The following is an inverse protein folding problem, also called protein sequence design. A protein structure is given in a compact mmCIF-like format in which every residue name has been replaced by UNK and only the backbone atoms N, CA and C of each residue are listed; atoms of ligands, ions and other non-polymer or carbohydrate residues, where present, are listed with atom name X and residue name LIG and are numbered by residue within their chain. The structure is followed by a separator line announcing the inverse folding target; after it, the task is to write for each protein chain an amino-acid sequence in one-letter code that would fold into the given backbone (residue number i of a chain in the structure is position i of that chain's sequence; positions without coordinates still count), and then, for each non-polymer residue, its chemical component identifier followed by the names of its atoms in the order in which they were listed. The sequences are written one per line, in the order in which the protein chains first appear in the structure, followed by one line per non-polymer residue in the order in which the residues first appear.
data_IF_957493033810
#
_entry.id   IF_957493033810
#
_cell.length_a   1.000
_cell.length_b   1.000
_cell.length_c   1.000
_cell.angle_alpha   90.00
_cell.angle_beta   90.00
_cell.angle_gamma   90.00
#
_symmetry.space_group_name_H-M   'P 1'
#
loop_
_entity.id
_entity.type
_entity.pdbx_description
1 polymer ?
#
# COMPACT_ATOMS: atom_id res chain seq x y z
N UNK A 1 -25.16 5.23 -11.77
CA UNK A 1 -24.05 5.95 -11.24
C UNK A 1 -22.80 4.56 -11.56
N UNK A 2 -21.61 4.75 -11.74
CA UNK A 2 -21.22 3.39 -11.45
C UNK A 2 -20.47 3.39 -10.35
N UNK A 3 -20.36 2.38 -10.07
CA UNK A 3 -20.03 1.78 -8.46
C UNK A 3 -19.09 0.76 -8.14
N UNK A 4 -17.94 1.35 -9.31
CA UNK A 4 -16.82 0.72 -9.20
C UNK A 4 -15.84 0.62 -7.95
N UNK A 5 -15.38 -0.19 -7.52
CA UNK A 5 -14.17 -0.51 -6.76
C UNK A 5 -13.10 0.47 -6.77
N UNK A 6 -12.09 0.97 -6.43
CA UNK A 6 -10.94 1.87 -6.93
C UNK A 6 -10.48 0.93 -6.50
N UNK A 7 -8.87 0.84 -7.52
CA UNK A 7 -7.44 0.63 -7.79
C UNK A 7 -6.31 1.72 -7.69
N UNK A 8 -5.56 1.13 -7.02
CA UNK A 8 -4.39 2.49 -6.50
C UNK A 8 -3.22 2.02 -6.94
N UNK A 9 -2.88 2.64 -7.36
CA UNK A 9 -0.87 2.16 -7.77
C UNK A 9 -0.06 3.45 -7.88
N UNK A 10 1.44 3.54 -7.17
CA UNK A 10 2.18 4.59 -7.46
C UNK A 10 2.36 4.60 -8.93
N UNK A 11 2.51 4.21 -9.59
CA UNK A 11 3.33 4.17 -11.10
C UNK A 11 2.96 3.55 -12.29
N UNK A 12 2.08 3.78 -13.35
CA UNK A 12 2.17 2.92 -14.34
C UNK A 12 3.07 1.76 -14.99
N UNK A 13 4.05 1.76 -14.05
CA UNK A 13 5.08 0.50 -14.63
C UNK A 13 5.01 -0.82 -13.50
N UNK A 14 4.04 -0.55 -12.11
CA UNK A 14 3.78 -1.09 -11.31
C UNK A 14 2.22 -2.32 -11.74
N UNK A 15 1.72 -1.47 -12.29
CA UNK A 15 0.19 -1.89 -13.35
C UNK A 15 0.06 -1.18 -14.49
N UNK A 16 -0.63 -1.75 -15.54
CA UNK A 16 -1.34 -1.07 -16.41
C UNK A 16 -2.68 -2.15 -16.76
N UNK A 17 -3.88 -2.10 -16.88
CA UNK A 17 -4.87 -2.26 -17.04
C UNK A 17 -6.07 -1.87 -17.39
N UNK A 18 -6.34 -2.27 -18.73
CA UNK A 18 -7.86 -1.69 -19.42
C UNK A 18 -9.24 -2.31 -19.06
N UNK A 19 -9.85 -2.44 -17.86
CA UNK A 19 -10.73 -3.22 -17.44
C UNK A 19 -12.17 -1.65 -17.17
N UNK A 20 -13.18 -2.53 -17.52
CA UNK A 20 -14.76 -1.79 -16.53
C UNK A 20 -15.44 -2.09 -15.93
N UNK A 21 -14.40 -2.47 -15.17
CA UNK A 21 -14.84 -3.14 -13.72
C UNK A 21 -14.47 -2.45 -12.08
N UNK A 22 -13.03 -1.14 -12.60
CA UNK A 22 -12.66 -1.05 -11.58
C UNK A 22 -12.26 0.53 -11.80
N UNK A 23 -12.20 1.50 -11.32
CA UNK A 23 -11.28 2.60 -11.38
C UNK A 23 -9.95 2.56 -11.47
N UNK A 24 -8.98 3.35 -11.87
CA UNK A 24 -7.78 2.93 -11.72
C UNK A 24 -7.05 4.05 -11.75
N UNK A 25 -6.58 4.72 -10.34
CA UNK A 25 -5.87 5.97 -10.39
C UNK A 25 -4.11 5.91 -9.98
N UNK A 26 -3.18 6.52 -10.28
CA UNK A 26 -1.96 6.42 -10.36
C UNK A 26 -1.39 7.83 -9.46
N UNK A 27 -1.11 7.50 -8.21
CA UNK A 27 -0.92 8.33 -7.73
C UNK A 27 0.56 9.51 -7.43
N UNK A 28 1.53 9.07 -8.20
CA UNK A 28 3.16 9.06 -8.08
C UNK A 28 3.54 8.57 -6.74
N UNK A 29 5.13 8.67 -6.47
CA UNK A 29 5.52 8.13 -5.82
C UNK A 29 5.44 8.78 -3.89
N UNK A 30 5.58 7.86 -2.73
CA UNK A 30 5.36 8.74 -1.44
C UNK A 30 4.07 9.10 -0.99
N UNK A 31 3.95 9.55 0.05
CA UNK A 31 2.64 9.52 0.80
C UNK A 31 2.22 10.91 0.59
N UNK A 32 3.05 11.73 0.08
CA UNK A 32 2.10 13.47 0.11
C UNK A 32 1.28 13.18 -1.35
N UNK A 33 1.98 12.84 -2.31
CA UNK A 33 1.72 12.54 -4.14
C UNK A 33 0.32 11.41 -3.74
N UNK A 34 0.22 10.31 -2.67
CA UNK A 34 -0.66 9.50 -2.52
C UNK A 34 -1.74 10.38 -2.33
N UNK A 35 -1.97 11.11 -0.92
CA UNK A 35 -2.57 11.98 -0.30
C UNK A 35 -3.11 12.84 -0.84
N UNK A 36 -2.55 13.44 -1.67
CA UNK A 36 -3.36 14.36 -2.75
C UNK A 36 -4.21 13.95 -3.80
N UNK A 37 -3.49 12.42 -4.61
CA UNK A 37 -4.32 12.23 -5.36
C UNK A 37 -5.11 11.72 -5.50
N UNK A 38 -6.21 10.98 -3.97
CA UNK A 38 -6.57 10.11 -3.46
C UNK A 38 -7.84 11.03 -2.85
N UNK A 39 -7.31 12.02 -1.89
CA UNK A 39 -8.24 13.49 -2.13
C UNK A 39 -8.82 14.14 -3.05
N UNK A 40 -8.23 14.22 -4.41
CA UNK A 40 -8.72 14.77 -6.01
C UNK A 40 -9.68 14.22 -5.92
N UNK A 41 -9.38 12.39 -6.17
CA UNK A 41 -10.28 11.21 -6.92
C UNK A 41 -11.30 11.52 -6.09
N UNK A 42 -11.83 11.76 -4.48
CA UNK A 42 -12.36 10.91 -3.76
C UNK A 42 -13.73 12.65 -4.21
N UNK A 43 -13.11 13.91 -4.20
CA UNK A 43 -13.47 15.36 -3.60
C UNK A 43 -14.31 15.45 -5.19
N UNK A 44 -14.12 14.72 -6.04
CA UNK A 44 -14.52 14.83 -7.67
C UNK A 44 -15.43 13.70 -8.06
N UNK A 45 -15.24 12.22 -7.45
CA UNK A 45 -16.29 11.10 -7.65
C UNK A 45 -17.14 11.02 -6.57
N UNK A 46 -17.80 9.78 -6.16
CA UNK A 46 -18.61 9.16 -5.52
C UNK A 46 -17.73 8.37 -4.89
N UNK A 47 -18.00 7.90 -3.58
CA UNK A 47 -17.08 7.36 -3.31
C UNK A 47 -16.84 5.96 -3.57
N UNK A 48 -16.13 5.00 -3.62
CA UNK A 48 -16.05 3.54 -4.39
C UNK A 48 -16.36 2.67 -2.87
N UNK A 49 -16.66 1.68 -3.38
CA UNK A 49 -17.47 0.43 -2.39
C UNK A 49 -16.21 0.14 -1.72
N UNK A 50 -15.27 -0.19 -2.25
CA UNK A 50 -13.73 -0.44 -1.38
C UNK A 50 -12.64 0.40 -2.41
N UNK A 51 -11.22 0.33 -1.72
CA UNK A 51 -10.03 0.49 -2.23
C UNK A 51 -9.19 -0.52 -2.40
N UNK A 52 -8.56 -0.63 -3.76
CA UNK A 52 -7.34 -1.82 -3.51
C UNK A 52 -6.24 -0.78 -3.63
N UNK A 53 -4.92 -1.07 -3.44
CA UNK A 53 -3.83 -0.63 -3.29
C UNK A 53 -2.65 -1.91 -3.43
N UNK A 54 -2.52 -1.78 -5.20
CA UNK A 54 -1.41 -2.26 -5.61
C UNK A 54 -0.08 -1.94 -5.63
N UNK A 55 1.06 -2.51 -5.31
CA UNK A 55 2.12 -1.82 -5.70
C UNK A 55 3.42 -2.90 -5.50
N UNK A 56 4.52 -2.35 -5.49
CA UNK A 56 5.95 -3.21 -5.12
C UNK A 56 6.18 -2.96 -3.73
N UNK A 57 6.97 -3.58 -2.91
CA UNK A 57 7.48 -3.21 -1.48
C UNK A 57 8.93 -4.19 -1.50
N UNK A 58 9.53 -3.72 -0.90
CA UNK A 58 10.76 -4.63 -0.19
C UNK A 58 10.32 -5.47 1.25
N UNK A 59 11.22 -6.23 1.21
CA UNK A 59 11.17 -6.95 2.33
C UNK A 59 12.23 -8.08 2.69
N UNK A 60 12.88 -8.28 3.96
CA UNK A 60 13.72 -9.13 4.25
C UNK A 60 13.08 -10.36 4.92
N UNK A 61 11.76 -10.53 5.39
CA UNK A 61 10.96 -11.36 5.94
C UNK A 61 10.42 -12.56 4.53
N UNK A 62 10.27 -11.95 3.65
CA UNK A 62 9.31 -12.18 2.49
C UNK A 62 10.09 -12.42 1.06
N UNK A 63 10.30 -13.56 0.48
CA UNK A 63 11.44 -13.79 -0.33
C UNK A 63 10.85 -12.83 -1.50
N UNK A 64 12.07 -12.05 -2.43
CA UNK A 64 11.41 -11.55 -3.49
C UNK A 64 10.73 -12.26 -4.25
N UNK A 65 9.85 -11.92 -5.11
CA UNK A 65 8.52 -12.25 -6.30
C UNK A 65 7.45 -12.95 -5.78
N UNK A 66 7.23 -12.98 -4.44
CA UNK A 66 6.16 -13.23 -3.60
C UNK A 66 5.34 -12.02 -3.53
N UNK A 67 3.46 -12.18 -3.77
CA UNK A 67 2.62 -11.29 -3.86
C UNK A 67 1.92 -11.77 -2.26
N UNK A 68 1.92 -10.61 -1.36
CA UNK A 68 1.31 -10.34 0.00
C UNK A 68 -0.29 -9.84 -0.05
N UNK A 69 -0.63 -9.44 1.21
CA UNK A 69 -1.98 -8.70 1.50
C UNK A 69 -0.95 -8.17 2.51
N UNK A 70 -2.02 -6.49 2.69
CA UNK A 70 -1.45 -5.98 3.83
C UNK A 70 -2.79 -5.50 4.36
N UNK A 71 -3.13 -5.72 5.85
CA UNK A 71 -4.33 -5.30 6.39
C UNK A 71 -3.73 -4.24 7.62
N UNK A 72 -2.74 -4.43 7.67
CA UNK A 72 -1.74 -3.39 8.44
C UNK A 72 -1.18 -2.34 8.33
N UNK A 73 -1.04 -1.08 8.94
CA UNK A 73 -0.10 0.08 8.26
C UNK A 73 0.61 0.89 9.56
N UNK A 74 1.92 1.33 9.57
CA UNK A 74 2.00 2.27 10.02
C UNK A 74 3.42 3.27 9.32
N UNK A 75 3.27 4.61 9.90
CA UNK A 75 4.11 5.14 9.35
C UNK A 75 5.59 5.21 9.79
N UNK A 76 6.26 4.61 9.27
CA UNK A 76 7.84 4.28 9.73
C UNK A 76 8.86 5.20 10.18
N UNK A 77 8.26 6.59 9.09
CA UNK A 77 9.38 7.67 9.49
C UNK A 77 8.76 8.52 10.03
N UNK A 78 7.92 8.83 11.52
CA UNK A 78 6.91 9.82 12.21
C UNK A 78 8.17 9.49 13.18
N UNK A 79 8.74 10.25 14.14
CA UNK A 79 9.59 10.20 15.04
C UNK A 79 9.30 11.53 15.84
N UNK A 80 8.60 11.36 16.88
CA UNK A 80 8.16 12.79 17.54
C UNK A 80 8.62 12.59 18.94
N UNK A 81 9.31 11.25 19.26
CA UNK A 81 10.07 10.40 20.34
C UNK A 81 10.57 11.73 21.58
N UNK A 82 11.35 12.59 21.03
CA UNK A 82 11.88 13.64 22.07
C UNK A 82 11.10 14.66 21.99
N UNK A 83 9.44 14.54 21.61
CA UNK A 83 8.96 15.09 22.11
C UNK A 83 7.70 14.33 23.49
N UNK A 84 7.96 12.99 24.22
CA UNK A 84 7.18 12.15 24.71
C UNK A 84 6.56 11.58 24.06
N UNK A 85 6.04 11.61 22.48
CA UNK A 85 5.19 10.51 21.67
C UNK A 85 6.31 9.32 21.62
N UNK A 86 5.12 8.11 21.79
CA UNK A 86 5.85 7.11 21.05
C UNK A 86 5.90 7.25 19.41
N UNK A 87 7.26 5.89 18.73
CA UNK A 87 7.63 6.03 17.65
C UNK A 87 6.32 5.48 16.95
N UNK A 88 6.04 6.22 15.80
CA UNK A 88 5.03 6.11 14.74
C UNK A 88 3.81 6.82 15.46
N UNK A 89 3.89 7.17 16.34
CA UNK A 89 2.65 7.91 16.80
C UNK A 89 2.78 9.33 16.18
N UNK A 90 1.72 10.25 15.78
CA UNK A 90 1.40 11.59 14.81
C UNK A 90 0.93 12.50 16.00
N UNK A 91 2.08 13.11 16.79
CA UNK A 91 1.68 13.97 17.93
C UNK A 91 0.00 14.92 17.48
N UNK A 92 -0.55 14.67 18.53
CA UNK A 92 -1.95 15.27 19.02
C UNK A 92 -3.08 14.64 18.08
N UNK A 93 -2.79 13.46 17.53
CA UNK A 93 -3.70 12.94 16.77
C UNK A 93 -4.32 11.69 17.18
N UNK A 94 -5.43 10.54 16.71
CA UNK A 94 -5.87 9.67 17.98
C UNK A 94 -4.94 8.60 17.58
N UNK A 95 -4.46 8.45 18.94
CA UNK A 95 -3.73 6.83 18.89
C UNK A 95 -3.97 5.44 17.56
N UNK A 96 -5.21 5.41 17.52
CA UNK A 96 -5.51 4.47 16.50
C UNK A 96 -5.14 4.76 15.00
N UNK A 97 -4.29 6.35 14.79
CA UNK A 97 -3.90 6.28 13.44
C UNK A 97 -2.24 6.00 14.18
N UNK A 98 -1.76 5.28 14.71
CA UNK A 98 -0.29 4.62 14.67
C UNK A 98 -0.27 3.34 14.14
N UNK A 99 -1.33 2.76 14.53
CA UNK A 99 -1.74 1.81 13.72
C UNK A 99 -2.51 1.32 13.23
N UNK A 100 -3.29 1.43 12.25
CA UNK A 100 -4.29 1.29 11.21
C UNK A 100 -4.33 -0.29 10.71
N UNK A 101 -5.69 -0.47 11.31
CA UNK A 101 -5.97 -1.99 10.61
C UNK A 101 -7.33 -1.94 9.97
N UNK A 102 -7.49 -2.61 9.12
CA UNK A 102 -8.74 -3.42 8.37
C UNK A 102 -8.26 -4.47 8.39
N UNK A 103 -9.27 -4.81 9.19
CA UNK A 103 -9.80 -6.49 9.58
C UNK A 103 -10.29 -7.10 8.38
N UNK A 104 -11.29 -6.36 7.61
CA UNK A 104 -12.38 -6.99 7.44
C UNK A 104 -12.84 -6.93 6.03
N UNK A 105 -11.30 -6.96 4.90
CA UNK A 105 -12.05 -6.84 4.18
C UNK A 105 -12.19 -9.21 3.58
N UNK A 106 -13.28 -9.27 3.49
CA UNK A 106 -13.96 -10.49 3.56
C UNK A 106 -13.66 -11.51 2.31
N UNK A 107 -13.02 -10.58 0.97
CA UNK A 107 -12.94 -11.33 0.16
C UNK A 107 -11.45 -11.23 -0.53
N UNK A 108 -10.38 -11.31 0.70
CA UNK A 108 -9.38 -11.21 0.01
C UNK A 108 -8.63 -12.83 0.16
N UNK A 109 -8.11 -12.81 -1.07
CA UNK A 109 -7.70 -14.50 -1.89
C UNK A 109 -6.68 -14.60 -1.17
N UNK A 110 -5.67 -13.75 -0.46
CA UNK A 110 -4.17 -14.01 -0.43
C UNK A 110 -4.12 -14.39 0.96
N UNK A 111 -4.94 -13.35 1.84
CA UNK A 111 -4.86 -13.98 3.63
C UNK A 111 -3.59 -14.15 4.27
N UNK A 112 -2.52 -13.17 3.98
CA UNK A 112 -1.22 -13.19 5.00
C UNK A 112 -1.04 -12.27 5.86
N UNK A 113 -2.17 -10.92 5.68
CA UNK A 113 -2.01 -9.84 6.72
C UNK A 113 -0.96 -9.44 7.32
N UNK A 114 -0.26 -9.08 6.30
CA UNK A 114 0.51 -8.28 6.60
C UNK A 114 0.72 -7.25 7.43
N UNK A 115 2.00 -6.32 7.75
CA UNK A 115 2.41 -5.36 8.53
C UNK A 115 2.87 -4.41 7.21
N UNK A 116 2.44 -3.44 6.86
CA UNK A 116 3.19 -2.28 6.05
C UNK A 116 3.72 -1.21 6.52
N UNK A 117 4.87 -1.33 6.43
CA UNK A 117 5.82 0.03 6.96
C UNK A 117 5.91 1.05 5.72
N UNK A 118 5.22 2.38 5.77
CA UNK A 118 5.58 3.23 4.86
C UNK A 118 6.59 4.06 5.40
N UNK A 119 7.18 5.32 4.53
CA UNK A 119 8.05 5.91 4.72
C UNK A 119 8.35 6.47 3.56
N UNK A 120 8.95 7.80 3.31
CA UNK A 120 9.30 8.69 2.03
C UNK A 120 10.81 8.50 1.48
N UNK A 121 11.11 7.52 2.27
CA UNK A 121 12.68 6.64 1.92
C UNK A 121 12.90 5.76 1.15
N UNK A 122 13.23 5.15 0.56
CA UNK A 122 13.89 3.83 -0.55
C UNK A 122 14.45 2.87 0.62
N UNK A 123 14.35 1.87 0.93
CA UNK A 123 15.24 1.09 2.31
C UNK A 123 16.36 0.36 1.61
N UNK A 124 17.23 1.02 1.80
CA UNK A 124 18.69 0.17 1.21
C UNK A 124 19.69 -0.59 2.37
N UNK A 125 19.47 -0.46 3.00
CA UNK A 125 20.24 -0.62 4.73
C UNK A 125 19.26 -1.25 5.79
N UNK A 126 20.26 -2.15 6.79
CA UNK A 126 19.12 -2.53 8.00
C UNK A 126 18.67 -1.87 9.24
N UNK A 127 18.64 -0.45 8.97
CA UNK A 127 18.40 0.34 9.67
C UNK A 127 17.01 0.11 10.30
N UNK A 128 15.89 -0.31 9.96
CA UNK A 128 14.52 -0.60 9.55
C UNK A 128 13.67 -1.47 9.58
N UNK A 129 14.79 -2.77 9.51
CA UNK A 129 13.77 -4.00 9.43
C UNK A 129 12.98 -4.24 10.38
N UNK A 130 13.15 -3.93 11.68
CA UNK A 130 12.42 -4.48 12.46
C UNK A 130 10.82 -3.80 12.34
N UNK A 131 10.17 -3.08 12.03
CA UNK A 131 8.90 -2.39 11.08
C UNK A 131 7.78 -2.99 11.08
N UNK A 132 8.14 -3.93 10.32
CA UNK A 132 6.98 -4.33 9.49
C UNK A 132 7.20 -5.76 9.04
N UNK A 133 6.79 -6.35 7.84
CA UNK A 133 6.50 -7.04 7.48
C UNK A 133 7.00 -6.95 5.47
N UNK A 134 6.60 -5.72 5.22
CA UNK A 134 6.70 -5.28 3.92
C UNK A 134 7.23 -3.81 3.83
N UNK A 135 8.05 -3.59 3.02
CA UNK A 135 8.17 -1.41 3.52
C UNK A 135 7.43 -0.99 1.87
N UNK A 136 6.81 0.27 2.00
CA UNK A 136 6.79 0.85 0.84
C UNK A 136 6.74 2.30 0.98
N UNK A 137 5.97 3.23 -0.04
CA UNK A 137 6.27 4.58 0.35
C UNK A 137 4.75 5.48 0.51
N UNK A 138 3.67 4.49 0.28
CA UNK A 138 2.24 5.33 0.21
C UNK A 138 1.15 4.48 0.84
N UNK A 139 1.35 3.31 1.04
CA UNK A 139 0.16 2.86 1.87
C UNK A 139 -0.83 3.42 2.53
N UNK A 140 0.32 3.44 3.95
CA UNK A 140 -0.15 4.40 5.17
C UNK A 140 -1.03 5.70 4.58
N UNK A 141 -0.72 5.95 3.60
CA UNK A 141 -1.15 7.43 3.35
C UNK A 141 -2.73 7.41 2.86
N UNK A 142 -2.89 6.29 2.05
CA UNK A 142 -4.14 5.91 1.24
C UNK A 142 -4.74 5.32 2.44
N UNK A 143 -4.53 4.21 3.20
CA UNK A 143 -4.93 3.93 4.54
C UNK A 143 -5.35 4.51 5.46
N UNK A 144 -5.00 6.05 5.37
CA UNK A 144 -5.34 6.71 6.53
C UNK A 144 -6.96 7.56 5.91
N UNK A 145 -6.72 8.18 4.71
CA UNK A 145 -7.74 8.50 4.02
C UNK A 145 -8.78 7.29 3.97
N UNK A 146 -8.60 6.77 3.49
CA UNK A 146 -9.44 5.61 3.79
C UNK A 146 -10.43 5.03 5.02
N UNK A 147 -9.63 5.65 6.20
CA UNK A 147 -10.21 4.96 7.25
C UNK A 147 -11.06 6.48 7.55
N UNK A 148 -10.59 7.38 7.41
CA UNK A 148 -11.00 8.66 7.21
C UNK A 148 -12.40 9.28 6.63
N UNK A 149 -12.60 8.37 5.22
CA UNK A 149 -13.58 8.08 4.99
C UNK A 149 -14.39 7.42 4.79
N UNK A 150 -14.25 6.37 5.86
CA UNK A 150 -14.70 5.19 6.32
C UNK A 150 -15.04 4.34 4.85
N UNK A 151 -14.00 4.05 4.20
CA UNK A 151 -13.93 3.58 2.94
C UNK A 151 -13.42 2.02 3.29
N UNK A 152 -13.27 0.78 2.79
CA UNK A 152 -12.90 -0.70 3.21
C UNK A 152 -11.30 -0.11 2.28
N UNK A 153 -10.83 -0.79 3.03
CA UNK A 153 -9.02 -0.72 2.42
C UNK A 153 -8.40 -2.05 2.55
N UNK A 154 -7.30 -2.28 1.40
CA UNK A 154 -6.69 -3.74 1.58
C UNK A 154 -5.46 -2.89 0.92
N UNK A 155 -4.58 -3.44 0.86
CA UNK A 155 -3.26 -3.58 0.24
C UNK A 155 -2.40 -4.87 -0.65
N UNK A 156 -2.15 -4.73 -1.71
CA UNK A 156 -1.38 -6.21 -2.14
C UNK A 156 0.01 -5.77 -2.36
N UNK A 157 0.94 -6.71 -1.86
CA UNK A 157 2.51 -5.94 -2.35
C UNK A 157 3.06 -7.45 -2.79
N UNK A 158 3.84 -6.64 -4.27
CA UNK A 158 4.74 -7.92 -5.19
C UNK A 158 6.32 -7.67 -4.17
N UNK A 159 6.45 -8.19 -3.91
CA UNK A 159 7.81 -7.84 -2.94
C UNK A 159 8.66 -8.35 -4.06
N UNK A 160 9.14 -7.39 -4.76
CA UNK A 160 10.09 -6.61 -5.45
C UNK A 160 11.61 -6.73 -5.27
N UNK A 161 12.08 -6.43 -3.74
CA UNK A 161 13.57 -6.77 -3.67
C UNK A 161 14.03 -6.78 -2.46
N UNK A 162 14.82 -7.06 -1.57
CA UNK A 162 15.05 -7.18 -0.65
C UNK A 162 15.33 -6.52 0.77
N UNK A 163 14.81 -5.38 0.56
CA UNK A 163 14.85 -4.06 1.48
C UNK A 163 16.39 -3.91 1.78
N UNK A 164 17.22 -3.78 1.27
CA UNK A 164 18.82 -4.22 1.49
C UNK A 164 19.94 -3.24 0.41
N UNK A 165 21.55 -4.18 0.57
CA UNK A 165 22.28 -3.10 -0.21
C UNK A 165 22.11 -4.08 -1.70
N UNK A 166 21.45 -2.68 -2.76
CA UNK A 166 21.47 -3.75 -4.02
C UNK A 166 20.03 -3.26 -4.14
N UNK A 167 18.84 -3.46 -3.16
CA UNK A 167 17.33 -3.08 -3.88
C UNK A 167 16.94 -2.52 -4.64
N UNK A 168 17.90 -1.47 -4.94
CA UNK A 168 17.19 -0.37 -6.18
C UNK A 168 17.59 -0.84 -7.29
N UNK A 169 18.37 -1.86 -7.56
CA UNK A 169 18.51 -2.71 -9.08
C UNK A 169 17.74 -3.67 -8.87
N UNK A 170 17.58 -4.72 -8.17
CA UNK A 170 16.66 -5.82 -8.05
C UNK A 170 14.76 -4.96 -8.20
N UNK A 171 14.43 -3.61 -7.60
CA UNK A 171 13.54 -2.93 -7.93
C UNK A 171 13.12 -2.89 -9.41
N UNK A 172 14.23 -1.95 -10.18
CA UNK A 172 14.70 -1.71 -11.10
C UNK A 172 13.78 -3.25 -12.50
N UNK A 173 14.45 -4.24 -12.08
CA UNK A 173 14.31 -5.70 -12.62
C UNK A 173 13.15 -6.08 -12.50
N UNK A 174 12.50 -6.07 -11.19
CA UNK A 174 11.29 -6.70 -11.04
C UNK A 174 10.05 -5.69 -10.75
N UNK A 175 10.01 -4.56 -11.38
CA UNK A 175 8.87 -3.37 -11.08
C UNK A 175 7.42 -3.86 -11.51
N UNK A 176 7.89 -4.52 -12.87
CA UNK A 176 6.70 -5.00 -14.00
C UNK A 176 5.82 -5.94 -13.39
N UNK A 177 6.89 -7.05 -12.84
CA UNK A 177 6.64 -8.51 -12.60
C UNK A 177 5.28 -9.00 -12.17
N UNK A 178 5.00 -8.10 -10.68
CA UNK A 178 3.91 -8.61 -10.06
C UNK A 178 2.35 -8.29 -11.05
N UNK A 179 2.54 -7.54 -11.87
CA UNK A 179 1.21 -7.13 -12.67
C UNK A 179 0.80 -9.06 -12.91
N UNK A 180 1.21 -9.82 -13.42
CA UNK A 180 0.65 -10.80 -13.91
C UNK A 180 0.21 -11.58 -12.63
N UNK A 181 0.77 -11.56 -11.94
CA UNK A 181 0.25 -12.45 -10.20
C UNK A 181 -0.85 -12.03 -9.59
N UNK A 182 -0.71 -10.48 -9.35
CA UNK A 182 -1.94 -9.81 -8.53
C UNK A 182 -3.03 -9.97 -9.81
N UNK A 183 -3.02 -10.10 -11.03
CA UNK A 183 -3.79 -10.44 -11.83
C UNK A 183 -4.49 -11.60 -11.73
N UNK A 184 -3.92 -12.86 -11.80
CA UNK A 184 -4.37 -13.73 -11.80
C UNK A 184 -5.08 -14.43 -10.14
N UNK A 185 -4.25 -13.84 -9.16
CA UNK A 185 -3.86 -14.19 -7.43
C UNK A 185 -5.15 -13.57 -7.09
N UNK A 186 -5.25 -12.60 -7.78
CA UNK A 186 -6.66 -11.26 -6.98
C UNK A 186 -7.28 -10.62 -7.98
N UNK A 187 -7.15 -10.11 -8.78
CA UNK A 187 -8.23 -9.66 -9.62
C UNK A 187 -9.14 -10.48 -10.29
N UNK A 188 -8.69 -11.84 -10.66
CA UNK A 188 -10.11 -12.48 -11.30
C UNK A 188 -10.47 -13.56 -10.24
N UNK A 189 -9.99 -14.06 -8.79
CA UNK A 189 -10.78 -14.25 -7.95
C UNK A 189 -11.84 -13.27 -7.19
N UNK A 190 -11.56 -11.71 -7.40
CA UNK A 190 -12.22 -10.68 -7.53
C UNK A 190 -13.45 -10.71 -8.28
N UNK A 191 -13.11 -10.97 -9.57
CA UNK A 191 -13.98 -11.00 -10.60
C UNK A 191 -13.80 -9.80 -11.06
N UNK A 192 -12.90 -9.07 -10.81
CA UNK A 192 -12.44 -7.68 -11.69
C UNK A 192 -11.71 -7.49 -13.12
N UNK A 193 -11.35 -8.11 -13.40
CA UNK A 193 -10.84 -8.36 -14.86
C UNK A 193 -12.11 -9.82 -15.73
#
# INVERSE_FOLDING_TARGET
MNNNPLLVCALEDEFRCNSRKFDLLYTGVGKINAAISMTEFLCKNPLPPYVINFGTAGSKKIPVGSLVDCTKFIQRDMDASVLGFEKYETPFEDKRFRVIEFSKFERNPIKTFSLCATGDSFIHNDSHHHLGDVFDMEAYAIAKICLKYKISFISFKYISDGAESGAEIEWSENVSNGTRIFTQDVLEPLNLV
#
